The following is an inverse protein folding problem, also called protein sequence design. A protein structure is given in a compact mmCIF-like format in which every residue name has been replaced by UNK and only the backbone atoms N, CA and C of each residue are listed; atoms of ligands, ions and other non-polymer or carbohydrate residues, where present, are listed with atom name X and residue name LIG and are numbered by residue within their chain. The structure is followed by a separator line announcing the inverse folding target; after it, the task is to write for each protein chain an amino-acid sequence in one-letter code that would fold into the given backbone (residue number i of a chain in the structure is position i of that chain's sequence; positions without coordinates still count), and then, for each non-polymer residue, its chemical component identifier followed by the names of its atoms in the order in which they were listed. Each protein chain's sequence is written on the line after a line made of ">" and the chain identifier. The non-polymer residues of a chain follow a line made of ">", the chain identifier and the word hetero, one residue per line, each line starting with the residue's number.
data_IF_907164871149
#
_entry.id   IF_907164871149
#
_cell.length_a   1.000
_cell.length_b   1.000
_cell.length_c   1.000
_cell.angle_alpha   90.00
_cell.angle_beta   90.00
_cell.angle_gamma   90.00
#
_symmetry.space_group_name_H-M   'P 1'
#
loop_
_entity.id
_entity.type
_entity.pdbx_description
1 polymer ?
#
# COMPACT_ATOMS: atom_id res chain seq x y z
N UNK A 1 -9.34 -13.61 -14.86
CA UNK A 1 -9.96 -13.53 -13.15
C UNK A 1 -8.18 -12.37 -12.53
N UNK A 2 -7.70 -14.21 -12.70
CA UNK A 2 -6.18 -13.47 -12.18
C UNK A 2 -5.02 -12.48 -13.11
N UNK A 3 -5.11 -12.56 -14.56
CA UNK A 3 -4.26 -11.44 -15.38
C UNK A 3 -4.73 -10.50 -15.08
N UNK A 4 -5.95 -9.60 -14.65
CA UNK A 4 -6.49 -8.51 -14.51
C UNK A 4 -5.50 -7.77 -13.30
N UNK A 5 -5.82 -9.01 -12.42
CA UNK A 5 -5.49 -8.51 -10.77
C UNK A 5 -4.03 -8.84 -10.63
N UNK A 6 -3.01 -10.01 -11.41
CA UNK A 6 -1.83 -9.67 -11.97
C UNK A 6 -0.85 -7.98 -12.28
N UNK A 7 -1.34 -7.94 -12.76
CA UNK A 7 -1.36 -6.40 -14.02
C UNK A 7 -1.54 -4.98 -12.85
N UNK A 8 -2.75 -5.00 -12.79
CA UNK A 8 -2.93 -4.50 -11.47
C UNK A 8 -2.04 -4.29 -10.19
N UNK A 9 -1.80 -5.38 -9.66
CA UNK A 9 -0.93 -5.90 -8.84
C UNK A 9 0.51 -5.23 -8.88
N UNK A 10 0.98 -5.44 -10.30
CA UNK A 10 2.47 -5.13 -10.68
C UNK A 10 2.31 -3.27 -10.80
N UNK A 11 1.98 -3.06 -11.24
CA UNK A 11 1.69 -1.47 -11.28
C UNK A 11 1.76 -0.57 -9.86
N UNK A 12 0.72 -1.31 -8.91
CA UNK A 12 1.18 -0.80 -7.83
C UNK A 12 2.55 -0.91 -7.16
N UNK A 13 2.84 -2.43 -7.08
CA UNK A 13 4.15 -2.52 -7.20
C UNK A 13 5.22 -1.82 -7.22
N UNK A 14 5.55 -1.32 -8.97
CA UNK A 14 5.96 -0.47 -9.57
C UNK A 14 6.06 1.45 -9.28
N UNK A 15 4.92 1.62 -8.95
CA UNK A 15 4.88 2.53 -8.12
C UNK A 15 5.75 2.66 -6.71
N UNK A 16 5.99 1.56 -6.05
CA UNK A 16 6.30 1.37 -4.70
C UNK A 16 5.37 1.43 -4.53
N UNK A 17 3.76 1.13 -4.50
CA UNK A 17 2.50 1.61 -3.33
C UNK A 17 2.54 0.90 -2.14
N UNK A 18 3.25 0.13 -2.12
CA UNK A 18 3.12 -1.59 -0.85
C UNK A 18 4.82 -1.22 -0.06
N UNK A 19 5.94 -0.41 -1.23
CA UNK A 19 6.52 0.09 0.16
C UNK A 19 6.54 0.51 1.15
N UNK A 20 7.05 -0.05 2.29
CA UNK A 20 6.56 0.52 3.31
C UNK A 20 8.08 0.81 4.66
N UNK A 21 8.21 1.62 5.04
CA UNK A 21 9.33 2.09 5.30
C UNK A 21 10.13 0.64 6.50
N UNK A 22 8.98 0.02 6.98
CA UNK A 22 9.04 -1.08 7.72
C UNK A 22 10.05 -2.64 6.68
N UNK A 23 9.73 -2.78 5.68
CA UNK A 23 10.58 -2.96 4.42
C UNK A 23 11.59 -2.68 4.10
N UNK A 24 11.83 -0.95 4.45
CA UNK A 24 12.90 -0.31 3.80
C UNK A 24 13.99 -0.28 4.98
N UNK A 25 13.39 -0.76 6.31
CA UNK A 25 14.69 -0.24 7.66
C UNK A 25 15.59 -1.20 7.37
N UNK A 26 16.45 -2.32 6.51
CA UNK A 26 17.73 -2.43 5.95
C UNK A 26 17.40 -2.70 4.43
N UNK A 27 18.22 -1.46 3.62
CA UNK A 27 17.98 -0.99 2.23
C UNK A 27 18.64 -2.33 1.59
N UNK A 28 19.40 -3.01 2.23
CA UNK A 28 20.18 -4.11 1.61
C UNK A 28 18.86 -5.07 1.44
N UNK A 29 18.34 -5.93 2.57
CA UNK A 29 17.25 -6.52 2.45
C UNK A 29 16.23 -6.20 1.48
N UNK A 30 16.09 -5.22 1.34
CA UNK A 30 14.82 -4.34 0.58
C UNK A 30 15.11 -4.19 -0.96
N UNK A 31 16.47 -4.53 -1.34
CA UNK A 31 16.96 -4.59 -2.49
C UNK A 31 16.81 -5.61 -2.81
N UNK A 32 17.51 -6.70 -2.13
CA UNK A 32 17.34 -8.25 -2.37
C UNK A 32 15.93 -8.72 -2.80
N UNK A 33 15.08 -8.53 -1.82
CA UNK A 33 13.74 -8.75 -2.01
C UNK A 33 12.57 -8.16 -2.95
N UNK A 34 13.40 -6.81 -3.08
CA UNK A 34 12.26 -6.38 -4.55
C UNK A 34 12.93 -6.83 -5.86
N UNK A 35 14.42 -6.91 -6.08
CA UNK A 35 14.83 -7.91 -7.50
C UNK A 35 14.00 -9.30 -6.88
N UNK A 36 14.45 -10.38 -6.60
CA UNK A 36 13.63 -11.31 -6.25
C UNK A 36 12.02 -11.23 -7.03
N UNK A 37 10.88 -10.58 -6.56
CA UNK A 37 9.45 -10.67 -6.44
C UNK A 37 9.89 -9.40 -8.10
N UNK A 38 10.56 -8.72 -8.39
CA UNK A 38 10.85 -8.41 -9.91
C UNK A 38 11.09 -9.40 -11.02
N UNK A 39 12.11 -10.50 -10.59
CA UNK A 39 12.48 -11.02 -11.46
C UNK A 39 10.65 -12.27 -11.31
N UNK A 40 10.15 -12.33 -10.30
CA UNK A 40 8.77 -13.05 -10.75
C UNK A 40 7.96 -12.34 -11.30
N UNK A 41 7.68 -10.65 -11.65
CA UNK A 41 6.90 -10.01 -12.59
C UNK A 41 7.28 -10.37 -13.71
N UNK A 42 8.70 -10.42 -14.28
CA UNK A 42 8.79 -10.89 -15.21
C UNK A 42 8.60 -11.60 -15.73
N UNK A 43 9.04 -12.93 -15.29
CA UNK A 43 8.64 -14.30 -16.05
C UNK A 43 6.99 -14.48 -15.78
N UNK A 44 6.19 -13.51 -15.10
CA UNK A 44 5.15 -13.61 -15.20
C UNK A 44 4.54 -12.80 -16.38
N UNK A 45 5.11 -12.06 -16.72
CA UNK A 45 4.76 -11.36 -18.41
C UNK A 45 5.49 -12.27 -19.57
N UNK A 46 6.28 -13.28 -18.88
CA UNK A 46 6.52 -14.16 -20.50
C UNK A 46 7.98 -14.12 -20.79
N UNK A 47 8.81 -12.84 -20.09
CA UNK A 47 10.21 -12.72 -19.61
C UNK A 47 10.99 -14.28 -19.81
N UNK A 48 12.12 -14.16 -20.24
CA UNK A 48 13.07 -15.42 -20.15
C UNK A 48 14.39 -15.19 -19.04
N UNK A 49 15.63 -16.17 -19.17
CA UNK A 49 16.84 -15.62 -18.28
C UNK A 49 17.49 -14.61 -18.65
N UNK A 50 17.03 -14.52 -20.20
CA UNK A 50 18.05 -13.20 -20.74
C UNK A 50 16.68 -11.81 -21.05
N UNK A 51 17.47 -10.95 -20.04
CA UNK A 51 16.87 -9.77 -19.99
C UNK A 51 17.39 -8.32 -20.39
N UNK A 52 16.77 -7.24 -21.12
CA UNK A 52 17.55 -6.44 -21.52
C UNK A 52 17.83 -5.41 -20.82
N UNK A 53 18.55 -4.60 -20.68
CA UNK A 53 19.39 -3.24 -19.66
C UNK A 53 18.11 -2.52 -19.16
N UNK A 54 17.31 -2.30 -20.19
CA UNK A 54 15.64 -1.27 -20.50
C UNK A 54 15.06 -2.20 -19.67
N UNK A 55 14.60 -3.54 -19.62
CA UNK A 55 13.23 -4.36 -19.42
C UNK A 55 13.60 -4.24 -17.57
N UNK A 56 15.09 -4.64 -17.55
CA UNK A 56 15.56 -4.60 -16.09
C UNK A 56 15.54 -3.73 -15.29
N UNK A 57 16.14 -1.96 -15.90
CA UNK A 57 15.38 -0.96 -15.39
C UNK A 57 14.10 -0.79 -14.82
N UNK A 58 13.35 -0.83 -15.69
CA UNK A 58 11.87 -0.99 -15.50
C UNK A 58 11.08 -1.57 -14.20
N UNK A 59 11.38 -2.31 -14.12
CA UNK A 59 11.48 -3.15 -13.14
C UNK A 59 11.66 -3.05 -11.68
N UNK A 60 12.58 -1.75 -11.49
CA UNK A 60 12.95 -1.26 -10.13
C UNK A 60 11.45 -0.07 -9.84
N UNK A 61 10.90 -0.88 -8.73
CA UNK A 61 9.82 -0.05 -8.19
C UNK A 61 10.56 1.35 -7.73
N UNK A 62 9.50 2.73 -8.00
CA UNK A 62 10.02 3.92 -7.88
C UNK A 62 10.68 4.47 -7.25
N UNK A 63 10.16 4.03 -5.87
CA UNK A 63 10.62 4.61 -4.85
C UNK A 63 12.03 3.34 -3.68
N UNK A 64 12.14 2.78 -4.73
CA UNK A 64 13.38 1.88 -3.91
C UNK A 64 14.73 3.06 -4.56
N UNK A 65 15.33 3.07 -3.95
CA UNK A 65 16.64 4.45 -4.04
C UNK A 65 17.80 3.35 -3.95
N UNK A 66 18.22 3.21 -4.98
CA UNK A 66 19.40 2.10 -5.50
C UNK A 66 19.50 2.51 -6.51
N UNK A 67 21.34 2.24 -7.15
CA UNK A 67 22.16 2.72 -8.11
C UNK A 67 21.77 1.50 -9.28
N UNK A 68 21.98 2.17 -10.42
CA UNK A 68 21.19 0.85 -11.87
C UNK A 68 22.03 -0.12 -11.87
N UNK A 69 23.61 -0.06 -11.31
CA UNK A 69 24.53 -0.76 -11.99
C UNK A 69 24.12 -2.03 -10.64
N UNK A 70 23.90 -1.40 -9.90
CA UNK A 70 23.15 -3.03 -8.26
C UNK A 70 22.37 -3.32 -8.60
N UNK A 71 21.23 -2.41 -8.81
CA UNK A 71 20.02 -3.39 -9.28
C UNK A 71 19.89 -4.02 -10.20
N UNK A 72 20.55 -3.70 -11.39
CA UNK A 72 20.77 -4.83 -12.46
C UNK A 72 21.36 -6.06 -12.17
N UNK A 73 22.37 -5.96 -11.59
CA UNK A 73 23.21 -6.96 -10.81
C UNK A 73 22.15 -8.12 -10.08
N UNK A 74 21.63 -7.73 -9.38
CA UNK A 74 20.28 -8.25 -8.65
C UNK A 74 19.09 -8.92 -8.89
N UNK A 75 18.42 -8.26 -9.92
CA UNK A 75 17.43 -8.63 -11.06
C UNK A 75 18.22 -9.93 -11.60
N UNK A 76 19.30 -9.78 -12.40
CA UNK A 76 19.77 -11.13 -13.44
C UNK A 76 20.11 -12.23 -12.18
N UNK A 77 21.01 -11.78 -10.82
CA UNK A 77 20.74 -12.69 -9.85
C UNK A 77 19.58 -13.63 -9.96
N UNK A 78 18.53 -12.89 -9.15
CA UNK A 78 17.25 -13.52 -9.14
C UNK A 78 16.62 -13.91 -10.65
N UNK A 79 17.25 -13.74 -11.77
CA UNK A 79 16.19 -14.27 -12.97
C UNK A 79 16.83 -15.34 -12.81
N UNK A 80 17.86 -15.88 -12.42
CA UNK A 80 18.49 -17.68 -12.53
C UNK A 80 17.89 -18.32 -11.41
N UNK A 81 17.19 -18.09 -9.94
CA UNK A 81 16.72 -18.30 -8.98
C UNK A 81 15.03 -18.68 -9.25
N UNK A 82 14.82 -17.91 -9.65
CA UNK A 82 13.01 -17.30 -9.44
C UNK A 82 12.57 -18.46 -10.85
N UNK A 83 13.35 -18.79 -11.33
CA UNK A 83 12.91 -19.30 -12.94
C UNK A 83 11.69 -20.31 -12.42
N UNK A 84 11.05 -20.09 -13.73
CA UNK A 84 9.56 -20.36 -13.23
C UNK A 84 9.51 -21.73 -14.25
N UNK A 85 8.73 -22.87 -14.81
CA UNK A 85 8.55 -23.14 -15.27
C UNK A 85 7.02 -22.55 -16.71
N UNK A 86 6.41 -21.72 -15.82
CA UNK A 86 4.89 -21.02 -16.57
C UNK A 86 4.84 -19.58 -16.03
N UNK A 87 4.44 -19.06 -17.13
CA UNK A 87 4.15 -17.84 -16.87
C UNK A 87 3.15 -17.55 -15.06
N UNK A 88 2.09 -18.91 -15.23
CA UNK A 88 1.39 -18.24 -14.55
C UNK A 88 1.25 -18.79 -12.54
N UNK A 89 2.62 -19.75 -13.02
CA UNK A 89 2.98 -20.18 -11.74
C UNK A 89 3.97 -19.07 -11.35
N UNK A 90 4.69 -17.80 -12.05
CA UNK A 90 4.91 -16.91 -11.75
C UNK A 90 4.15 -15.60 -11.15
N UNK A 91 3.37 -15.95 -11.76
CA UNK A 91 2.20 -14.81 -11.86
C UNK A 91 1.79 -15.03 -10.07
N UNK A 92 1.13 -16.13 -9.85
CA UNK A 92 0.97 -16.66 -8.51
C UNK A 92 1.91 -16.63 -7.60
N UNK A 93 3.20 -17.09 -7.47
CA UNK A 93 4.48 -16.29 -6.56
C UNK A 93 4.60 -15.15 -6.37
N UNK A 94 4.72 -14.25 -7.51
CA UNK A 94 4.91 -13.13 -7.13
C UNK A 94 3.23 -12.39 -6.16
N UNK A 95 1.94 -12.88 -6.48
CA UNK A 95 1.01 -12.20 -5.81
C UNK A 95 0.92 -12.80 -4.40
N UNK A 96 1.54 -14.16 -4.10
CA UNK A 96 1.82 -14.56 -3.13
C UNK A 96 3.26 -14.16 -1.94
N UNK A 97 4.28 -13.91 -2.73
CA UNK A 97 5.43 -12.81 -2.20
C UNK A 97 4.60 -11.39 -1.58
N UNK A 98 3.46 -10.70 -2.18
CA UNK A 98 3.50 -9.35 -1.98
C UNK A 98 2.14 -9.37 -1.05
N UNK A 99 1.34 -10.05 -1.13
CA UNK A 99 0.31 -10.60 -0.37
C UNK A 99 0.77 -10.23 1.61
N UNK A 100 1.79 -10.37 1.57
CA UNK A 100 2.72 -10.54 3.08
C UNK A 100 2.93 -9.51 3.68
N UNK A 101 2.80 -8.34 2.51
CA UNK A 101 3.55 -6.67 2.64
C UNK A 101 2.09 -6.19 3.58
N UNK A 102 2.63 -5.44 4.28
CA UNK A 102 1.44 -4.80 5.13
C UNK A 102 0.10 -3.95 4.42
N UNK A 103 1.11 -3.37 3.51
CA UNK A 103 0.04 -2.95 2.25
C UNK A 103 -0.43 -3.27 0.81
N UNK A 104 -0.48 -4.40 0.94
CA UNK A 104 -1.04 -5.29 -0.32
C UNK A 104 -2.26 -4.72 -0.27
N UNK A 105 -2.56 -4.37 -1.15
CA UNK A 105 -4.41 -4.29 -1.52
C UNK A 105 -5.25 -2.89 -0.82
N UNK A 106 -3.95 -2.18 -0.01
CA UNK A 106 -4.45 -0.98 0.43
C UNK A 106 -4.77 0.16 -0.12
N UNK A 107 -6.29 0.89 -0.23
CA UNK A 107 -6.52 2.07 -0.82
C UNK A 107 -5.62 2.92 0.21
N UNK A 108 -5.11 3.97 -0.27
CA UNK A 108 -4.24 5.28 0.38
C UNK A 108 -4.82 6.50 0.03
N UNK A 109 -5.09 7.25 1.35
CA UNK A 109 -5.60 8.31 0.59
C UNK A 109 -4.64 9.67 1.02
N UNK A 110 -4.37 10.34 0.79
CA UNK A 110 -3.61 11.69 1.00
C UNK A 110 -4.68 12.83 1.95
N UNK A 111 -4.25 13.31 3.17
CA UNK A 111 -5.06 13.70 4.10
C UNK A 111 -4.32 14.88 4.82
N UNK A 112 -4.55 15.82 5.62
CA UNK A 112 -4.37 16.52 6.48
C UNK A 112 -5.29 16.34 7.66
N UNK A 113 -4.32 15.55 8.93
CA UNK A 113 -5.13 15.18 10.35
C UNK A 113 -4.79 16.54 10.86
N UNK A 114 -5.92 16.71 11.80
CA UNK A 114 -6.06 17.83 12.23
C UNK A 114 -5.63 17.18 14.05
N UNK A 115 -5.45 16.29 14.11
CA UNK A 115 -4.64 15.49 15.80
C UNK A 115 -3.81 15.59 15.46
N UNK A 116 -2.79 15.00 16.38
CA UNK A 116 -1.45 14.65 16.69
C UNK A 116 -1.18 13.54 16.79
N UNK A 117 -1.32 12.83 15.69
CA UNK A 117 -0.77 11.52 15.39
C UNK A 117 0.33 10.54 15.81
N UNK A 118 1.13 11.76 16.38
CA UNK A 118 2.57 11.38 16.32
C UNK A 118 2.61 11.85 17.90
N UNK A 119 3.99 10.72 18.36
CA UNK A 119 4.70 10.76 19.79
C UNK A 119 6.03 11.50 19.46
N UNK A 120 6.22 12.42 18.59
CA UNK A 120 7.34 12.87 18.32
C UNK A 120 7.33 14.45 19.11
N UNK A 121 8.12 14.56 19.66
CA UNK A 121 8.07 16.17 20.76
C UNK A 121 8.61 16.98 19.90
N UNK A 122 9.19 17.07 18.40
CA UNK A 122 9.36 18.08 17.72
C UNK A 122 8.48 18.58 16.83
N UNK A 123 7.03 18.05 16.78
CA UNK A 123 5.77 19.32 15.72
C UNK A 123 4.99 19.61 16.93
N UNK A 124 4.98 20.81 17.14
CA UNK A 124 4.28 21.32 17.73
C UNK A 124 3.57 22.86 16.59
N UNK A 125 2.85 21.77 15.63
CA UNK A 125 1.36 22.52 14.89
C UNK A 125 0.42 22.06 14.53
N UNK A 126 -0.48 22.16 14.38
CA UNK A 126 -1.97 21.86 14.39
C UNK A 126 -2.06 20.76 13.10
N UNK A 127 -1.54 20.96 12.24
CA UNK A 127 -2.33 19.91 11.69
C UNK A 127 -1.18 19.64 10.43
N UNK A 128 -0.71 17.69 10.26
CA UNK A 128 0.52 17.05 9.90
C UNK A 128 -0.52 16.42 8.15
N UNK A 129 0.07 16.69 7.51
CA UNK A 129 -0.18 16.00 6.38
C UNK A 129 0.04 14.04 6.60
N UNK A 130 -0.76 13.69 6.38
CA UNK A 130 -0.48 11.99 6.66
C UNK A 130 -1.06 11.52 5.16
N UNK A 131 -0.22 10.39 5.05
CA UNK A 131 -1.55 8.98 4.23
C UNK A 131 -2.25 8.41 5.07
N UNK A 132 -3.59 8.04 4.22
CA UNK A 132 -4.53 7.14 5.67
C UNK A 132 -4.55 5.65 4.55
N UNK A 133 -4.23 4.74 4.66
CA UNK A 133 -4.56 3.31 4.31
C UNK A 133 -5.47 2.52 4.69
N UNK A 134 -6.58 2.32 3.82
CA UNK A 134 -7.61 1.14 4.58
C UNK A 134 -7.28 0.00 3.66
N UNK A 135 -6.99 -0.71 4.74
CA UNK A 135 -6.02 -2.31 4.81
C UNK A 135 -7.13 -3.47 5.27
N UNK A 136 -7.06 -4.65 5.14
CA UNK A 136 -7.66 -5.48 5.14
C UNK A 136 -7.48 -5.67 6.88
N UNK A 137 -6.39 -5.07 7.10
CA UNK A 137 -6.45 -5.13 9.10
C UNK A 137 -7.35 -4.03 10.02
N UNK A 138 -7.46 -2.78 8.95
CA UNK A 138 -8.08 -1.43 9.40
C UNK A 138 -7.49 -0.26 9.05
N UNK A 139 -8.07 0.59 9.27
CA UNK A 139 -7.33 2.05 9.31
C UNK A 139 -5.72 2.36 9.46
N UNK A 140 -4.67 2.63 8.69
CA UNK A 140 -3.81 2.44 8.83
C UNK A 140 -3.43 4.58 8.44
N UNK A 141 -2.51 5.04 9.72
CA UNK A 141 -1.94 6.12 9.46
C UNK A 141 -0.38 6.16 9.35
N UNK A 142 -0.02 6.90 7.54
CA UNK A 142 1.46 6.56 7.48
C UNK A 142 1.69 7.97 7.71
N UNK A 143 3.28 8.10 8.08
CA UNK A 143 4.31 9.45 7.22
C UNK A 143 4.07 9.54 5.72
N UNK A 144 3.71 10.54 5.91
CA UNK A 144 3.33 11.61 3.82
C UNK A 144 4.62 10.59 3.60
N UNK A 145 5.92 10.83 3.88
CA UNK A 145 7.02 10.82 2.74
C UNK A 145 7.66 9.35 2.90
N UNK A 146 7.67 9.09 4.63
CA UNK A 146 8.25 7.56 4.76
C UNK A 146 7.28 6.61 4.28
N UNK A 147 5.97 6.53 4.16
CA UNK A 147 5.09 5.82 4.45
C UNK A 147 5.08 4.59 5.81
N UNK A 148 6.15 4.92 6.39
CA UNK A 148 6.16 4.07 8.11
C UNK A 148 4.69 4.33 8.74
N UNK A 149 4.37 2.82 9.07
CA UNK A 149 3.17 3.37 9.84
C UNK A 149 3.56 3.97 11.25
N UNK A 150 2.50 4.86 11.78
CA UNK A 150 2.48 6.17 12.86
C UNK A 150 1.57 5.35 13.42
N UNK A 151 -0.12 4.91 13.36
CA UNK A 151 -1.13 4.44 13.95
C UNK A 151 -2.09 3.18 13.15
N UNK A 152 -1.99 2.34 14.24
CA UNK A 152 -3.50 1.33 13.33
C UNK A 152 -4.70 1.36 14.32
N UNK A 153 -5.66 1.26 13.19
CA UNK A 153 -7.06 0.90 14.20
C UNK A 153 -7.81 0.16 13.04
N UNK A 154 -8.19 -0.87 13.73
CA UNK A 154 -9.09 -2.01 13.46
C UNK A 154 -10.55 -1.76 13.13
N UNK A 155 -10.82 -1.83 12.07
CA UNK A 155 -12.77 -1.36 11.86
C UNK A 155 -13.34 -1.70 12.95
N UNK A 156 -13.35 -2.45 14.02
CA UNK A 156 -14.05 -3.03 15.36
C UNK A 156 -13.72 -2.01 16.30
N UNK A 157 -12.98 -1.09 15.76
CA UNK A 157 -12.16 -0.02 16.54
C UNK A 157 -12.95 1.19 16.54
N UNK A 158 -13.42 1.31 15.17
CA UNK A 158 -13.74 2.67 14.76
C UNK A 158 -15.49 2.43 15.03
N UNK A 159 -15.64 3.20 16.42
CA UNK A 159 -17.43 3.06 16.91
C UNK A 159 -18.01 3.63 15.94
N UNK A 160 -17.99 5.29 15.05
CA UNK A 160 -18.27 5.75 14.12
C UNK A 160 -17.80 6.39 13.48
N UNK A 161 -18.12 7.00 12.24
CA UNK A 161 -17.37 7.66 11.09
C UNK A 161 -19.15 8.65 10.80
N UNK A 162 -17.93 10.36 11.36
CA UNK A 162 -18.95 11.72 10.40
C UNK A 162 -18.38 12.31 9.43
N UNK A 163 -18.78 12.60 8.31
CA UNK A 163 -18.56 13.09 7.03
C UNK A 163 -19.10 14.38 7.06
N UNK A 164 -18.41 15.59 6.69
CA UNK A 164 -18.86 16.96 6.51
C UNK A 164 -18.11 17.23 4.81
N UNK A 165 -19.14 17.31 4.13
CA UNK A 165 -18.24 17.44 2.84
C UNK A 165 -18.42 19.02 2.24
N UNK A 166 -17.17 19.68 1.74
CA UNK A 166 -16.93 21.28 2.11
C UNK A 166 -17.14 21.32 0.38
N UNK A 167 -16.88 20.55 -0.68
CA UNK A 167 -16.62 21.09 -2.32
C UNK A 167 -16.86 19.81 -2.61
N UNK A 168 -17.90 19.63 -3.73
CA UNK A 168 -18.38 18.89 -4.39
C UNK A 168 -18.19 18.89 -5.90
N UNK A 169 -16.79 18.78 -6.56
CA UNK A 169 -16.66 18.97 -7.89
C UNK A 169 -16.85 17.77 -8.77
N UNK A 170 -17.01 17.26 -9.99
CA UNK A 170 -17.23 16.03 -10.47
C UNK A 170 -16.55 15.17 -10.77
N UNK A 171 -14.80 15.48 -10.61
CA UNK A 171 -13.56 14.35 -10.02
C UNK A 171 -13.72 14.31 -8.89
N UNK A 172 -13.36 15.07 -7.85
CA UNK A 172 -13.23 15.23 -6.62
C UNK A 172 -14.39 15.85 -5.32
N UNK A 173 -14.54 15.23 -4.18
CA UNK A 173 -15.47 15.66 -3.04
C UNK A 173 -14.03 16.01 -1.74
N UNK A 174 -13.59 16.90 -1.52
CA UNK A 174 -13.27 17.55 -0.32
C UNK A 174 -14.50 17.39 0.83
N UNK A 175 -13.61 16.92 2.08
CA UNK A 175 -14.41 16.97 2.76
C UNK A 175 -13.60 16.14 4.16
N UNK A 176 -14.42 16.98 5.45
CA UNK A 176 -13.50 16.36 6.60
C UNK A 176 -14.35 14.73 7.15
N UNK A 177 -13.50 14.08 7.19
CA UNK A 177 -14.27 13.08 7.89
C UNK A 177 -13.64 13.12 9.71
N UNK A 178 -14.69 12.14 10.29
CA UNK A 178 -14.34 12.07 11.91
C UNK A 178 -14.27 10.94 12.35
N UNK A 179 -12.95 9.85 12.61
CA UNK A 179 -13.44 8.17 13.12
C UNK A 179 -13.55 8.39 14.48
N UNK A 180 -14.19 8.29 15.07
CA UNK A 180 -14.56 8.12 16.57
C UNK A 180 -14.48 7.17 16.96
N UNK A 181 -12.86 6.39 17.67
CA UNK A 181 -12.67 5.02 17.85
C UNK A 181 -13.47 4.91 19.38
N UNK A 182 -13.32 3.33 19.38
CA UNK A 182 -14.64 2.83 20.79
C UNK A 182 -14.50 3.47 21.96
N UNK A 183 -12.50 3.91 21.96
CA UNK A 183 -12.15 4.63 23.08
C UNK A 183 -12.52 6.15 23.27
N UNK A 184 -13.32 6.66 22.24
CA UNK A 184 -13.81 8.12 22.83
C UNK A 184 -12.76 8.93 21.64
N UNK A 185 -11.28 7.97 20.93
CA UNK A 185 -10.29 9.05 20.32
C UNK A 185 -10.97 9.34 18.89
N UNK A 186 -10.82 10.77 19.04
CA UNK A 186 -11.38 11.46 17.53
C UNK A 186 -10.59 11.41 16.77
N UNK A 187 -10.29 10.86 15.38
CA UNK A 187 -9.06 11.63 14.06
C UNK A 187 -9.87 11.81 13.51
N UNK A 188 -9.28 13.19 12.94
CA UNK A 188 -10.24 14.15 12.09
C UNK A 188 -8.90 14.38 10.73
N UNK A 189 -9.72 13.87 9.73
CA UNK A 189 -9.14 13.93 8.39
C UNK A 189 -9.59 15.12 7.50
N UNK A 190 -9.22 15.87 7.02
CA UNK A 190 -9.39 16.64 5.65
C UNK A 190 -9.17 15.42 4.43
N UNK A 191 -9.72 15.49 3.65
CA UNK A 191 -9.54 14.58 2.17
C UNK A 191 -10.19 15.18 0.96
N UNK A 192 -9.35 15.24 -0.02
CA UNK A 192 -9.56 15.68 -1.26
C UNK A 192 -11.00 14.56 -2.01
N UNK A 193 -11.01 13.66 -1.45
CA UNK A 193 -11.60 12.00 -1.94
C UNK A 193 -12.44 11.77 -1.12
N UNK A 194 -13.07 12.26 -0.10
CA UNK A 194 -14.01 12.21 1.49
C UNK A 194 -14.70 11.26 0.79
N UNK A 195 -15.59 11.14 -0.18
CA UNK A 195 -16.47 10.30 -0.76
C UNK A 195 -16.33 8.76 -1.20
N UNK A 196 -14.81 8.72 -1.94
CA UNK A 196 -14.29 7.67 -2.20
C UNK A 196 -13.64 6.96 -0.33
N UNK A 197 -13.18 7.88 0.06
CA UNK A 197 -12.28 7.34 1.43
C UNK A 197 -13.83 6.83 2.43
N UNK A 198 -14.69 7.03 2.40
CA UNK A 198 -16.09 6.69 3.38
C UNK A 198 -16.55 5.31 2.48
N UNK A 199 -16.95 5.49 1.24
CA UNK A 199 -17.20 4.70 0.27
C UNK A 199 -16.55 3.33 1.10
N UNK A 200 -15.07 3.28 0.75
CA UNK A 200 -14.29 1.98 0.09
C UNK A 200 -13.92 1.47 1.71
N UNK A 201 -14.67 2.74 3.44
CA UNK A 201 -14.27 2.52 4.67
C UNK A 201 -15.36 1.69 4.85
N UNK A 202 -16.68 1.49 4.51
CA UNK A 202 -17.70 0.86 4.63
C UNK A 202 -17.91 -0.18 4.25
N UNK A 203 -17.20 -0.46 2.90
CA UNK A 203 -17.25 -1.55 1.89
C UNK A 203 -16.26 -3.01 2.85
N UNK A 204 -15.07 -2.08 3.62
CA UNK A 204 -14.56 -2.97 4.39
C UNK A 204 -15.44 -3.45 5.77
N UNK A 205 -16.19 -2.45 6.74
CA UNK A 205 -17.03 -2.86 7.91
C UNK A 205 -17.98 -3.81 7.32
N UNK A 206 -18.42 -3.62 6.34
CA UNK A 206 -19.69 -4.64 5.66
C UNK A 206 -18.88 -6.20 5.64
N UNK A 207 -17.98 -6.02 4.88
CA UNK A 207 -17.57 -7.21 4.59
C UNK A 207 -17.20 -8.09 5.74
N UNK A 208 -16.65 -7.43 6.66
CA UNK A 208 -16.24 -7.91 7.96
C UNK A 208 -17.27 -8.65 8.91
N UNK A 209 -18.72 -7.97 8.84
CA UNK A 209 -19.82 -7.41 9.62
C UNK A 209 -20.46 -9.52 8.56
N UNK A 210 -20.30 -9.43 7.88
CA UNK A 210 -21.15 -10.59 6.95
C UNK A 210 -20.37 -11.96 7.44
N UNK A 211 -18.72 -11.16 7.44
CA UNK A 211 -18.02 -12.95 7.62
C UNK A 211 -18.03 -13.22 9.05
N UNK A 212 -18.71 -12.26 10.03
CA UNK A 212 -19.07 -12.95 11.31
C UNK A 212 -20.31 -13.65 11.68
N UNK A 213 -21.48 -13.16 10.80
CA UNK A 213 -22.92 -14.12 10.54
C UNK A 213 -22.37 -14.76 9.64
N UNK A 214 -21.65 -15.30 9.37
CA UNK A 214 -21.45 -16.76 8.49
C UNK A 214 -20.48 -17.80 9.46
N UNK A 215 -19.57 -17.06 10.13
CA UNK A 215 -18.89 -18.44 10.99
C UNK A 215 -19.62 -18.67 12.30
N UNK A 216 -21.07 -18.38 12.44
CA UNK A 216 -22.30 -18.45 13.43
C UNK A 216 -22.96 -19.78 13.07
#
# INVERSE_FOLDING_TARGET
>A
MLIYLFEQVSEDYLCGHWISWELISNPKDSMEECARISALLYYGRGGSQSIQRVEALSLRPETLRVPDEQWLRRVRHFLLQEAKDSPLDAQAAFLQALEKWPLFGATVFSAESKCLLTSSPYTKDSSSRVRVALTRSGVQFLDYHTRQCISSYRFEEVASTRVNYMVEHAECTEGIVTLTTTKGINLVLQLKQAKMFVFVLNQYQQMLSADLLASE
#
